data_IF_645102768601
#
_entry.id   IF_645102768601
#
_cell.length_a   1.000
_cell.length_b   1.000
_cell.length_c   1.000
_cell.angle_alpha   90.00
_cell.angle_beta   90.00
_cell.angle_gamma   90.00
#
_symmetry.space_group_name_H-M   'P 1'
#
loop_
_entity.id
_entity.type
_entity.pdbx_description
1 polymer ?
#
# COMPACT_ATOMS: atom_id res chain seq x y z
N UNK A 1 44.91 0.10 26.50
CA UNK A 1 43.89 0.06 25.40
C UNK A 1 42.93 0.72 25.50
N UNK A 2 42.55 1.23 24.78
CA UNK A 2 41.44 2.08 24.68
C UNK A 2 40.06 1.14 24.47
N UNK A 3 39.18 1.35 25.10
CA UNK A 3 37.68 0.93 25.27
C UNK A 3 37.21 0.39 23.94
N UNK A 4 36.50 -0.02 23.01
CA UNK A 4 35.61 0.07 21.89
C UNK A 4 34.32 1.62 22.17
N UNK A 5 33.92 1.90 23.54
CA UNK A 5 32.95 2.50 24.09
C UNK A 5 33.94 3.88 23.78
N UNK A 6 35.17 3.94 24.68
CA UNK A 6 35.61 5.15 24.11
C UNK A 6 35.92 6.17 22.97
N UNK A 7 36.31 4.24 22.14
CA UNK A 7 36.73 4.59 20.63
C UNK A 7 35.60 4.92 19.95
N UNK A 8 33.75 4.79 19.88
CA UNK A 8 32.66 5.15 19.62
C UNK A 8 32.52 6.92 20.00
N UNK A 9 32.91 6.72 21.13
CA UNK A 9 32.71 8.44 21.75
C UNK A 9 33.58 9.13 20.79
N UNK A 10 34.92 8.88 20.96
CA UNK A 10 35.82 10.31 20.11
C UNK A 10 35.50 9.58 18.48
N UNK A 11 35.28 8.88 17.40
CA UNK A 11 34.32 8.51 16.28
C UNK A 11 33.03 8.90 16.44
N UNK A 12 32.26 10.16 16.99
CA UNK A 12 30.88 10.62 17.17
C UNK A 12 30.10 9.62 16.92
N UNK A 13 30.28 8.13 17.20
CA UNK A 13 28.87 6.99 16.73
C UNK A 13 28.37 6.53 17.99
N UNK A 14 28.59 6.94 19.10
CA UNK A 14 27.68 7.34 20.25
C UNK A 14 26.82 8.16 19.37
N UNK A 15 25.47 7.71 18.91
CA UNK A 15 24.43 8.78 18.67
C UNK A 15 24.37 9.29 16.76
N UNK A 16 25.02 8.17 16.43
CA UNK A 16 25.41 8.38 14.91
C UNK A 16 23.67 7.71 14.09
N UNK A 17 23.34 6.64 14.91
CA UNK A 17 22.34 5.83 14.93
C UNK A 17 20.78 6.85 15.27
N UNK A 18 20.93 7.32 16.09
CA UNK A 18 19.73 8.24 16.74
C UNK A 18 19.37 9.35 15.83
N UNK A 19 21.06 10.36 15.23
CA UNK A 19 20.66 11.11 14.44
C UNK A 19 20.05 10.49 13.05
N UNK A 20 20.58 9.97 12.19
CA UNK A 20 19.79 9.04 11.41
C UNK A 20 18.48 8.83 11.43
N UNK A 21 18.01 8.23 12.60
CA UNK A 21 16.64 7.83 13.15
C UNK A 21 15.76 9.37 13.17
N UNK A 22 16.39 10.22 13.65
CA UNK A 22 15.86 11.43 13.40
C UNK A 22 15.07 11.84 12.56
N UNK A 23 16.64 12.40 11.47
CA UNK A 23 16.74 12.54 10.39
C UNK A 23 15.77 11.83 9.73
N UNK A 24 15.19 10.40 9.60
CA UNK A 24 14.71 9.87 9.08
C UNK A 24 12.79 10.11 9.46
N UNK A 25 12.62 9.82 10.27
CA UNK A 25 11.26 10.49 10.84
C UNK A 25 11.34 11.94 10.80
N UNK A 26 12.17 13.09 10.08
CA UNK A 26 11.77 14.31 9.18
C UNK A 26 12.01 14.55 8.02
N UNK A 27 12.36 13.07 7.32
CA UNK A 27 12.20 13.04 6.00
C UNK A 27 10.31 12.38 5.37
N UNK A 28 10.32 11.43 6.48
CA UNK A 28 8.71 10.35 6.76
C UNK A 28 7.98 12.11 6.70
N UNK A 29 7.89 12.63 8.01
CA UNK A 29 6.81 13.93 8.02
C UNK A 29 7.15 14.69 6.80
N UNK A 30 7.71 14.85 6.10
CA UNK A 30 7.80 15.89 5.59
C UNK A 30 6.92 15.72 3.72
N UNK A 31 7.32 14.07 4.28
CA UNK A 31 6.71 13.37 2.97
C UNK A 31 5.37 13.43 3.08
N UNK A 32 4.94 12.91 3.91
CA UNK A 32 3.00 13.05 4.47
C UNK A 32 2.66 13.60 4.31
N UNK A 33 3.62 14.61 5.25
CA UNK A 33 2.41 16.40 5.05
C UNK A 33 2.01 16.95 3.67
N UNK A 34 3.45 17.24 2.98
CA UNK A 34 3.37 16.99 1.48
C UNK A 34 2.11 16.37 0.91
N UNK A 35 2.25 15.35 0.83
CA UNK A 35 1.02 14.45 0.25
C UNK A 35 -0.42 14.59 0.69
N UNK A 36 -0.23 15.37 2.09
CA UNK A 36 -1.73 15.44 2.98
C UNK A 36 -2.28 16.77 2.33
N UNK A 37 -1.31 17.90 2.51
CA UNK A 37 -1.59 18.96 1.67
C UNK A 37 -1.62 19.44 0.15
N UNK A 38 -1.10 18.43 -0.63
CA UNK A 38 -1.39 18.56 -1.85
C UNK A 38 -2.66 17.77 -2.58
N UNK A 39 -3.45 16.47 -1.39
CA UNK A 39 -4.42 15.42 -1.93
C UNK A 39 -3.86 14.68 -2.65
N UNK A 40 -2.51 13.97 -2.47
CA UNK A 40 -2.05 13.12 -4.13
C UNK A 40 -2.64 11.98 -3.55
N UNK A 41 -3.34 11.07 -4.71
CA UNK A 41 -3.81 9.81 -4.39
C UNK A 41 -2.89 9.08 -5.19
N UNK A 42 -2.75 7.75 -4.71
CA UNK A 42 -2.17 6.80 -5.78
C UNK A 42 -3.06 6.54 -7.30
N UNK A 43 -1.97 6.91 -8.28
CA UNK A 43 -2.08 6.57 -10.09
C UNK A 43 -2.11 4.75 -9.86
N UNK A 44 -3.09 4.24 -10.18
CA UNK A 44 -3.38 3.06 -10.55
C UNK A 44 -3.10 2.76 -12.09
N UNK A 45 -2.33 1.80 -12.53
CA UNK A 45 -1.74 0.66 -13.57
C UNK A 45 -2.97 -0.05 -13.83
N UNK A 46 -3.55 0.21 -14.87
CA UNK A 46 -4.74 -0.37 -15.17
C UNK A 46 -4.43 -1.47 -16.63
N UNK A 47 -3.43 -2.20 -16.49
CA UNK A 47 -3.11 -3.13 -17.46
C UNK A 47 -3.51 -4.55 -17.29
N UNK A 48 -3.44 -5.37 -18.44
CA UNK A 48 -3.84 -6.90 -18.50
C UNK A 48 -2.80 -7.50 -17.60
N UNK A 49 -1.68 -7.07 -17.59
CA UNK A 49 -0.51 -8.20 -17.19
C UNK A 49 -0.03 -8.31 -15.89
N UNK A 50 -1.19 -8.26 -15.36
CA UNK A 50 -0.91 -8.73 -13.65
C UNK A 50 -0.67 -10.42 -13.42
N UNK A 51 0.79 -10.62 -13.31
CA UNK A 51 1.08 -12.15 -13.64
C UNK A 51 0.89 -12.64 -12.17
N UNK A 52 0.21 -12.00 -10.68
CA UNK A 52 0.00 -12.54 -9.73
C UNK A 52 -1.00 -12.74 -9.24
N UNK A 53 -2.34 -12.52 -10.65
CA UNK A 53 -3.79 -13.25 -10.59
C UNK A 53 -3.86 -14.44 -10.67
N UNK A 54 -2.93 -15.63 -10.62
CA UNK A 54 -3.53 -17.42 -11.43
C UNK A 54 -4.45 -17.34 -10.15
N UNK A 55 -5.38 -18.00 -9.93
CA UNK A 55 -6.13 -18.97 -11.43
C UNK A 55 -6.79 -18.27 -11.73
N UNK A 56 -6.91 -16.61 -11.72
CA UNK A 56 -8.40 -16.32 -12.36
C UNK A 56 -8.17 -15.77 -13.33
N UNK A 57 -9.01 -16.19 -14.51
CA UNK A 57 -9.16 -15.50 -15.95
C UNK A 57 -9.61 -14.15 -16.19
N UNK A 58 -10.34 -13.66 -15.31
CA UNK A 58 -11.21 -12.49 -15.40
C UNK A 58 -10.77 -11.80 -13.90
N UNK A 59 -10.55 -10.23 -13.90
CA UNK A 59 -10.77 -10.20 -12.48
C UNK A 59 -11.58 -8.33 -12.66
N UNK A 60 -12.25 -7.70 -11.97
CA UNK A 60 -12.90 -6.82 -11.61
C UNK A 60 -12.27 -5.88 -11.14
N UNK A 61 -11.84 -4.71 -11.69
CA UNK A 61 -11.69 -3.14 -11.13
C UNK A 61 -12.75 -2.92 -10.58
N UNK A 62 -12.51 -2.62 -9.13
CA UNK A 62 -13.61 -2.43 -7.91
C UNK A 62 -13.02 -0.64 -7.41
N UNK A 63 -14.10 0.40 -7.68
CA UNK A 63 -13.52 1.64 -6.61
C UNK A 63 -14.26 1.68 -5.35
N UNK A 64 -13.40 1.29 -4.35
CA UNK A 64 -14.03 1.47 -2.76
C UNK A 64 -13.59 1.56 -1.67
N UNK A 65 -14.23 2.68 -0.69
CA UNK A 65 -14.30 3.24 0.24
C UNK A 65 -13.16 2.33 1.25
N UNK A 66 -12.34 3.03 1.70
CA UNK A 66 -10.85 2.46 2.30
C UNK A 66 -11.39 2.02 3.87
N UNK A 67 -12.19 2.88 4.15
CA UNK A 67 -12.87 2.54 5.83
C UNK A 67 -13.71 0.81 5.83
N UNK A 68 -14.06 0.73 5.10
CA UNK A 68 -15.23 0.07 5.08
C UNK A 68 -14.00 -1.68 4.54
N UNK A 69 -13.10 -1.02 3.67
CA UNK A 69 -12.27 -2.06 2.75
C UNK A 69 -11.90 -2.69 4.02
N UNK A 70 -10.70 -1.96 5.16
CA UNK A 70 -9.91 -2.25 6.25
C UNK A 70 -11.23 -2.99 7.17
N UNK A 71 -12.25 -2.41 7.87
CA UNK A 71 -13.18 -2.97 8.66
C UNK A 71 -13.83 -4.22 8.29
N UNK A 72 -13.57 -4.65 6.83
CA UNK A 72 -14.07 -6.00 6.67
C UNK A 72 -13.07 -6.82 6.11
N UNK A 73 -11.98 -6.33 6.03
CA UNK A 73 -11.10 -7.37 5.99
C UNK A 73 -10.62 -8.32 7.34
N UNK A 74 -9.66 -9.15 6.76
CA UNK A 74 -8.89 -9.96 8.19
C UNK A 74 -7.46 -9.09 8.38
N UNK A 75 -7.41 -7.61 8.37
CA UNK A 75 -5.82 -6.97 8.17
C UNK A 75 -6.24 -5.57 8.96
N UNK A 76 -4.66 -6.10 9.91
CA UNK A 76 -4.97 -5.10 11.26
C UNK A 76 -3.61 -4.39 10.60
N UNK A 77 -4.15 -2.83 9.72
CA UNK A 77 -3.68 -2.04 9.43
C UNK A 77 -2.17 -1.13 10.25
N UNK A 78 -2.32 -1.47 11.60
CA UNK A 78 -1.19 -0.88 12.71
C UNK A 78 -0.24 -1.84 12.67
N UNK A 79 -0.10 -3.30 12.06
CA UNK A 79 0.53 -4.60 11.84
C UNK A 79 1.74 -3.84 10.87
N UNK A 80 0.84 -3.35 10.34
CA UNK A 80 1.69 -2.66 8.32
C UNK A 80 2.38 -1.04 8.91
N UNK A 81 1.32 -0.45 8.71
CA UNK A 81 2.10 0.90 9.17
C UNK A 81 1.74 1.16 10.84
N UNK A 82 2.72 0.88 11.93
CA UNK A 82 2.67 1.12 12.99
C UNK A 82 2.34 2.17 13.74
N UNK A 83 3.38 3.51 13.46
CA UNK A 83 3.38 4.75 13.72
C UNK A 83 3.45 5.66 12.81
N UNK A 84 3.44 7.03 12.88
CA UNK A 84 2.95 7.81 11.51
C UNK A 84 4.47 8.50 11.90
N UNK A 85 5.50 7.84 12.16
CA UNK A 85 6.93 8.03 12.13
C UNK A 85 8.01 7.12 11.59
N UNK A 86 7.24 5.76 11.38
CA UNK A 86 7.57 4.37 10.98
C UNK A 86 7.80 3.79 10.22
N UNK A 87 7.66 4.67 9.37
CA UNK A 87 7.56 4.08 7.38
C UNK A 87 8.78 3.74 7.05
N UNK A 88 8.68 2.10 6.30
CA UNK A 88 9.82 1.61 6.19
C UNK A 88 10.75 1.94 4.85
N UNK A 89 11.60 1.99 4.38
CA UNK A 89 12.23 2.60 3.02
C UNK A 89 11.13 1.80 1.93
N UNK A 90 10.39 0.71 2.04
CA UNK A 90 9.66 0.35 0.79
C UNK A 90 8.23 1.40 1.09
N UNK A 91 7.50 1.67 2.27
CA UNK A 91 6.92 2.83 2.26
C UNK A 91 7.27 3.74 1.69
N UNK A 92 8.16 4.58 1.90
CA UNK A 92 8.77 5.66 0.97
C UNK A 92 8.86 5.36 -0.19
N UNK A 93 9.37 4.36 -0.46
CA UNK A 93 9.77 4.27 -2.00
C UNK A 93 8.10 4.67 -2.77
N UNK A 94 7.12 3.97 -2.05
CA UNK A 94 5.89 4.16 -2.97
C UNK A 94 5.19 5.51 -2.90
N UNK A 95 5.72 6.17 -1.43
CA UNK A 95 5.00 7.41 -1.21
C UNK A 95 5.72 8.16 -2.34
N UNK A 96 6.87 8.36 -2.99
CA UNK A 96 7.64 8.70 -3.72
C UNK A 96 6.80 8.71 -5.37
N UNK A 97 6.81 7.50 -5.31
CA UNK A 97 6.15 7.10 -6.47
C UNK A 97 4.57 8.14 -6.71
N UNK A 98 4.24 8.08 -5.76
CA UNK A 98 2.17 8.66 -5.93
C UNK A 98 2.79 10.59 -6.00
N UNK A 99 4.15 10.72 -5.48
CA UNK A 99 4.20 12.55 -5.44
C UNK A 99 4.58 12.56 -7.02
N UNK A 100 5.34 11.26 -7.66
CA UNK A 100 5.78 11.66 -9.07
C UNK A 100 5.14 10.78 -10.50
N UNK A 101 3.60 10.60 -9.37
CA UNK A 101 2.51 10.24 -10.30
C UNK A 101 2.82 9.31 -11.41
N UNK A 102 3.25 8.26 -10.88
CA UNK A 102 3.97 6.98 -11.39
C UNK A 102 2.71 5.82 -11.00
N UNK A 103 2.77 5.26 -12.28
CA UNK A 103 1.19 4.20 -11.98
C UNK A 103 1.93 3.14 -11.47
N UNK A 104 0.92 2.34 -10.80
CA UNK A 104 1.27 1.18 -9.80
C UNK A 104 0.55 -0.07 -9.54
N UNK A 105 0.57 -1.16 -9.43
CA UNK A 105 -0.92 -1.79 -9.22
C UNK A 105 -1.87 -1.50 -7.96
N UNK A 106 -3.23 -1.74 -8.18
CA UNK A 106 -4.11 -1.85 -7.81
C UNK A 106 -3.88 -3.39 -6.51
N UNK A 107 -4.17 -3.22 -5.13
CA UNK A 107 -4.08 -4.33 -4.37
C UNK A 107 -4.84 -5.26 -4.85
N UNK A 108 -4.72 -6.83 -4.94
CA UNK A 108 -5.62 -7.60 -4.88
C UNK A 108 -6.36 -8.27 -3.68
N UNK A 109 -7.51 -8.28 -3.97
CA UNK A 109 -8.11 -8.67 -3.14
C UNK A 109 -9.00 -9.81 -3.61
N UNK A 110 -9.50 -10.90 -2.55
CA UNK A 110 -10.53 -12.13 -2.73
C UNK A 110 -11.96 -11.56 -2.46
N UNK A 111 -12.78 -12.14 -1.87
CA UNK A 111 -14.10 -12.55 -1.26
C UNK A 111 -14.40 -14.36 -0.66
N UNK A 112 -14.34 -14.38 0.49
CA UNK A 112 -14.44 -15.58 0.57
C UNK A 112 -16.04 -15.76 1.73
N UNK A 113 -15.91 -15.52 3.41
CA UNK A 113 -16.20 -15.39 4.15
C UNK A 113 -16.29 -13.59 4.48
N UNK A 114 -15.47 -13.17 4.33
CA UNK A 114 -14.76 -11.84 4.41
C UNK A 114 -14.09 -11.39 3.35
N UNK A 115 -13.81 -10.29 3.33
CA UNK A 115 -12.72 -9.56 2.24
C UNK A 115 -11.35 -9.96 2.63
N UNK A 116 -10.60 -10.56 1.83
CA UNK A 116 -8.92 -10.90 2.39
C UNK A 116 -7.96 -10.17 1.15
N UNK A 117 -7.36 -9.54 1.73
CA UNK A 117 -6.25 -8.97 0.94
C UNK A 117 -5.00 -10.15 0.66
N UNK A 118 -5.28 -10.46 -0.53
CA UNK A 118 -4.26 -11.42 -1.26
C UNK A 118 -2.59 -10.24 -1.24
N UNK A 119 -2.87 -9.12 -2.41
CA UNK A 119 -1.44 -8.28 -2.17
C UNK A 119 -1.83 -7.35 -1.96
N UNK A 120 -0.85 -6.14 -1.74
CA UNK A 120 -0.80 -4.36 -1.62
C UNK A 120 -1.49 -4.12 -0.22
N UNK A 121 -0.88 -4.87 0.69
CA UNK A 121 -1.62 -4.40 2.13
C UNK A 121 -0.96 -3.47 2.89
N UNK A 122 0.08 -3.25 2.31
CA UNK A 122 0.83 -1.93 2.83
C UNK A 122 0.61 -0.88 2.12
N UNK A 123 -0.40 -0.97 0.63
CA UNK A 123 -0.57 0.28 -0.09
C UNK A 123 -2.23 0.42 0.84
N UNK A 124 -2.81 -0.60 0.73
CA UNK A 124 -3.93 -0.28 1.61
C UNK A 124 -4.02 0.48 2.99
N UNK A 125 -2.58 -0.26 3.68
CA UNK A 125 -1.70 0.79 4.95
C UNK A 125 -2.03 2.43 4.87
N UNK A 126 -0.96 2.29 3.89
CA UNK A 126 -0.56 3.89 3.73
C UNK A 126 -1.93 4.87 3.41
N UNK A 127 -2.56 4.05 2.44
CA UNK A 127 -4.06 5.26 1.68
C UNK A 127 -4.73 5.32 3.00
N UNK A 128 -5.04 4.27 4.16
CA UNK A 128 -5.65 4.37 5.37
C UNK A 128 -5.01 6.03 6.07
N UNK A 129 -3.60 5.93 6.33
CA UNK A 129 -2.79 6.00 7.21
C UNK A 129 -2.93 7.61 6.29
N UNK A 130 -2.81 7.66 5.09
CA UNK A 130 -3.23 9.43 4.59
C UNK A 130 -4.54 9.96 4.65
N UNK A 131 -5.25 9.08 5.15
CA UNK A 131 -6.84 9.05 4.95
C UNK A 131 -7.17 9.50 3.77
N UNK A 132 -6.84 9.06 2.67
CA UNK A 132 -7.36 8.39 1.24
C UNK A 132 -9.10 7.82 1.71
N UNK A 133 -10.26 8.52 1.09
CA UNK A 133 -10.49 8.16 0.78
C UNK A 133 -11.76 6.69 0.05
N UNK A 134 -10.80 6.85 -1.24
CA UNK A 134 -11.01 6.20 -2.24
C UNK A 134 -10.38 5.30 -2.49
N UNK A 135 -10.11 3.66 -2.66
CA UNK A 135 -8.84 3.43 -4.01
C UNK A 135 -9.74 2.18 -4.77
N UNK A 136 -8.78 2.12 -5.73
CA UNK A 136 -8.95 1.20 -6.78
C UNK A 136 -8.59 0.01 -6.57
N UNK A 137 -9.50 -1.55 -6.18
CA UNK A 137 -8.90 -2.69 -6.00
C UNK A 137 -9.21 -3.68 -7.05
N UNK A 138 -8.33 -4.52 -7.42
CA UNK A 138 -8.78 -5.99 -8.22
C UNK A 138 -9.48 -6.88 -7.16
N UNK A 139 -10.56 -7.73 -7.92
CA UNK A 139 -11.00 -8.82 -7.00
C UNK A 139 -11.56 -9.64 -8.73
N UNK A 140 -11.28 -11.26 -8.12
CA UNK A 140 -11.90 -11.87 -9.12
C UNK A 140 -12.85 -12.02 -9.53
N UNK A 141 -13.41 -11.78 -10.80
CA UNK A 141 -14.68 -11.28 -11.12
C UNK A 141 -15.66 -12.42 -10.55
N UNK A 142 -15.96 -13.36 -10.53
CA UNK A 142 -16.72 -14.26 -9.44
C UNK A 142 -16.93 -13.34 -8.14
N UNK A 143 -16.31 -12.44 -7.33
CA UNK A 143 -16.83 -12.12 -6.09
C UNK A 143 -16.74 -10.68 -6.07
N UNK A 144 -16.92 -9.70 -7.23
CA UNK A 144 -17.11 -8.54 -7.66
C UNK A 144 -18.54 -7.84 -6.94
N UNK A 145 -19.73 -9.14 -7.88
CA UNK A 145 -21.08 -8.92 -7.40
C UNK A 145 -22.04 -8.62 -5.71
N UNK A 146 -20.93 -9.63 -5.10
CA UNK A 146 -21.42 -9.70 -3.70
C UNK A 146 -20.32 -8.17 -2.91
N UNK A 147 -19.53 -8.15 -3.36
CA UNK A 147 -18.66 -6.49 -2.80
C UNK A 147 -19.44 -5.33 -3.51
N UNK A 148 -20.01 -5.89 -4.01
CA UNK A 148 -20.96 -4.23 -5.25
C UNK A 148 -22.38 -4.41 -4.09
N UNK A 149 -22.68 -5.83 -3.68
CA UNK A 149 -24.26 -5.67 -3.62
C UNK A 149 -23.86 -5.78 -1.94
N UNK A 150 -23.13 -5.63 -1.44
CA UNK A 150 -23.00 -6.14 0.31
C UNK A 150 -22.37 -4.27 0.97
N UNK A 151 -21.44 -4.37 0.04
CA UNK A 151 -20.11 -2.97 0.73
C UNK A 151 -20.79 -1.89 0.02
N UNK A 152 -21.19 -1.33 -1.20
CA UNK A 152 -21.72 -0.43 -2.20
C UNK A 152 -20.42 -0.29 -3.31
N UNK A 153 -19.39 -1.46 -3.30
CA UNK A 153 -18.58 -1.05 -4.14
C UNK A 153 -19.10 -0.98 -5.72
N UNK A 154 -18.00 -0.26 -6.65
CA UNK A 154 -18.44 0.35 -8.11
C UNK A 154 -17.68 -0.33 -8.56
N UNK A 155 -18.16 -0.94 -9.96
CA UNK A 155 -17.24 -1.50 -10.57
C UNK A 155 -16.77 -0.26 -11.45
N UNK A 156 -15.89 -0.36 -11.64
CA UNK A 156 -15.47 0.63 -12.75
C UNK A 156 -14.51 -0.34 -14.49
N UNK A 157 -14.35 -1.23 -14.26
CA UNK A 157 -14.05 -2.19 -15.35
C UNK A 157 -13.68 -3.24 -15.32
N UNK A 158 -13.91 -4.33 -16.53
CA UNK A 158 -13.58 -5.52 -16.74
C UNK A 158 -12.31 -5.78 -16.94
N UNK A 159 -11.49 -6.71 -16.75
CA UNK A 159 -10.11 -7.12 -17.20
C UNK A 159 -10.11 -8.47 -17.34
N UNK A 160 -9.77 -8.87 -18.81
CA UNK A 160 -9.52 -10.41 -19.16
C UNK A 160 -8.01 -10.23 -19.25
N UNK A 161 -7.51 -11.55 -18.36
CA UNK A 161 -6.49 -11.66 -18.19
C UNK A 161 -5.84 -12.60 -19.54
N UNK A 162 -5.18 -12.21 -19.91
CA UNK A 162 -3.85 -12.56 -21.28
C UNK A 162 -3.72 -14.29 -20.60
N UNK A 163 -4.08 -15.04 -20.60
CA UNK A 163 -3.02 -16.25 -20.44
C UNK A 163 -1.52 -16.35 -20.91
N UNK A 164 -0.52 -16.72 -20.28
CA UNK A 164 0.36 -16.55 -20.30
C UNK A 164 0.92 -17.97 -20.70
N UNK A 165 -0.36 -18.87 -21.04
CA UNK A 165 0.04 -20.33 -21.12
C UNK A 165 0.15 -20.02 -23.27
N UNK A 166 1.66 -20.31 -23.31
CA UNK A 166 2.00 -20.26 -24.45
C UNK A 166 3.16 -19.19 -24.89
N UNK A 167 4.11 -19.21 -24.33
CA UNK A 167 5.73 -19.10 -25.28
C UNK A 167 6.23 -20.19 -24.56
#
# INVERSE_FOLDING_TARGET
MMNIADLKKELGLEGAQEKLRKEKCEEVKRIVDYLKEHTIEPMWEMSTNYMQAPPWKKLSLLNTDVKTLVSESNFDTRKVVRDKYLLTPRHIRILKKWIDKELIDPPLCNYENRICILEGNHRIALCKFLEVAQIQILVPKENADILITRYGFSLIQEIVLKNTSNI
#
